data_IF_157377414636
#
_entry.id   IF_157377414636
#
_cell.length_a   1.000
_cell.length_b   1.000
_cell.length_c   1.000
_cell.angle_alpha   90.00
_cell.angle_beta   90.00
_cell.angle_gamma   90.00
#
_symmetry.space_group_name_H-M   'P 1'
#
loop_
_entity.id
_entity.type
_entity.pdbx_description
1 polymer ?
#
# COMPACT_ATOMS: atom_id res chain seq x y z
N UNK A 1 -60.04 -12.69 -6.08
CA UNK A 1 -58.52 -12.99 -6.91
C UNK A 1 -57.17 -12.13 -5.92
N UNK A 2 -56.57 -13.35 -4.95
CA UNK A 2 -55.53 -13.13 -4.02
C UNK A 2 -54.35 -12.82 -5.21
N UNK A 3 -53.89 -11.82 -5.57
CA UNK A 3 -52.22 -11.75 -6.12
C UNK A 3 -51.65 -10.47 -6.27
N UNK A 4 -51.08 -10.46 -5.10
CA UNK A 4 -49.57 -10.11 -4.73
C UNK A 4 -49.31 -8.68 -3.65
N UNK A 5 -48.35 -8.84 -3.55
CA UNK A 5 -46.89 -8.78 -3.35
C UNK A 5 -46.28 -8.69 -1.23
N UNK A 6 -45.76 -9.58 -1.01
CA UNK A 6 -45.49 -9.66 0.25
C UNK A 6 -43.44 -10.39 0.04
N UNK A 7 -43.40 -9.60 -0.77
CA UNK A 7 -41.38 -10.04 -0.90
C UNK A 7 -40.89 -9.46 0.29
N UNK A 8 -40.50 -9.97 0.92
CA UNK A 8 -39.51 -9.90 1.53
C UNK A 8 -38.25 -8.36 1.94
N UNK A 9 -38.21 -7.78 2.39
CA UNK A 9 -37.64 -6.05 3.10
C UNK A 9 -36.14 -7.36 3.49
N UNK A 10 -35.46 -7.53 2.79
CA UNK A 10 -34.02 -8.55 3.19
C UNK A 10 -33.35 -7.07 3.22
N UNK A 11 -33.05 -6.44 4.26
CA UNK A 11 -32.10 -5.22 4.48
C UNK A 11 -30.64 -5.73 4.87
N UNK A 12 -30.28 -5.48 3.36
CA UNK A 12 -28.49 -5.34 3.50
C UNK A 12 -27.44 -5.04 3.96
N UNK A 13 -27.57 -6.01 5.44
CA UNK A 13 -26.20 -5.36 6.20
C UNK A 13 -24.69 -4.80 5.21
N UNK A 14 -24.62 -3.83 4.79
CA UNK A 14 -23.35 -3.62 4.37
C UNK A 14 -22.40 -3.44 5.57
N UNK A 15 -21.66 -4.07 6.02
CA UNK A 15 -20.46 -3.99 7.07
C UNK A 15 -20.11 -3.49 6.24
N UNK A 16 -19.46 -2.34 7.05
CA UNK A 16 -17.87 -1.61 6.80
C UNK A 16 -16.87 -2.73 6.73
N UNK A 17 -16.01 -3.16 5.42
CA UNK A 17 -14.48 -3.46 5.83
C UNK A 17 -13.17 -2.17 6.07
N UNK A 18 -12.59 -2.33 7.30
CA UNK A 18 -11.34 -1.19 7.68
C UNK A 18 -10.51 -1.29 6.62
N UNK A 19 -10.75 -0.39 5.87
CA UNK A 19 -9.22 -0.19 4.86
C UNK A 19 -7.62 -0.90 5.80
N UNK A 20 -6.94 -1.30 5.44
CA UNK A 20 -5.96 -1.74 5.70
C UNK A 20 -4.48 -1.05 4.99
N UNK A 21 -3.97 -0.64 5.56
CA UNK A 21 -2.42 0.20 5.04
C UNK A 21 -1.79 -1.13 4.56
N UNK A 22 -1.04 -0.95 3.56
CA UNK A 22 -0.07 -2.31 2.82
C UNK A 22 1.37 -1.41 3.47
N UNK A 23 2.21 -2.49 3.35
CA UNK A 23 3.63 -2.33 3.51
C UNK A 23 4.00 -2.96 2.26
N UNK A 24 4.96 -2.04 1.58
CA UNK A 24 5.45 -2.59 0.21
C UNK A 24 7.14 -2.07 0.52
N UNK A 25 7.25 -2.96 -0.37
CA UNK A 25 9.17 -3.26 -0.31
C UNK A 25 9.44 -3.10 -1.61
N UNK A 26 10.45 -2.31 -1.48
CA UNK A 26 11.72 -1.87 -2.58
C UNK A 26 12.99 -2.27 -2.23
N UNK A 27 13.18 -3.45 -2.87
CA UNK A 27 14.95 -3.44 -2.87
C UNK A 27 15.69 -2.99 -3.43
N UNK A 28 17.05 -3.00 -2.93
CA UNK A 28 18.03 -2.23 -3.34
C UNK A 28 18.94 -3.51 -3.64
N UNK A 29 19.23 -3.67 -4.79
CA UNK A 29 20.48 -4.82 -4.89
C UNK A 29 21.29 -4.05 -6.48
N UNK A 30 22.37 -4.51 -6.62
CA UNK A 30 23.45 -4.23 -7.50
C UNK A 30 23.20 -2.80 -8.49
N UNK A 31 23.28 -1.92 -7.55
CA UNK A 31 22.62 -0.08 -7.62
C UNK A 31 20.81 -0.16 -8.43
N UNK A 32 20.15 -1.10 -8.13
CA UNK A 32 18.79 -1.20 -8.44
C UNK A 32 18.07 -1.37 -7.78
N UNK A 33 17.13 -0.23 -8.07
CA UNK A 33 15.64 -0.26 -6.49
C UNK A 33 14.62 -0.77 -7.45
N UNK A 34 13.53 -2.46 -6.74
CA UNK A 34 13.58 -2.79 -7.39
C UNK A 34 11.54 -3.29 -6.58
N UNK A 35 10.52 -2.74 -6.73
CA UNK A 35 10.45 -2.53 -8.12
C UNK A 35 10.82 -1.02 -8.62
N UNK A 36 11.10 -0.58 -9.64
CA UNK A 36 11.38 1.06 -9.80
C UNK A 36 10.22 1.62 -9.89
N UNK A 37 9.57 1.85 -9.55
CA UNK A 37 7.86 2.47 -9.40
C UNK A 37 7.15 1.61 -8.51
N UNK A 38 6.19 2.30 -7.61
CA UNK A 38 5.57 1.79 -6.60
C UNK A 38 4.26 2.96 -6.44
N UNK A 39 3.23 2.39 -6.81
CA UNK A 39 2.09 2.99 -6.52
C UNK A 39 1.34 2.55 -4.99
N UNK A 40 1.28 3.85 -4.36
CA UNK A 40 0.81 3.68 -2.61
C UNK A 40 0.00 4.51 -2.14
N UNK A 41 -1.11 4.17 -1.33
CA UNK A 41 -2.41 4.61 -1.10
C UNK A 41 -1.81 5.59 0.27
N UNK A 42 -2.28 6.38 0.49
CA UNK A 42 -2.11 7.44 2.00
C UNK A 42 -2.51 6.20 2.92
N UNK A 43 -1.59 6.20 3.32
CA UNK A 43 -1.65 5.02 4.98
C UNK A 43 -0.68 4.00 5.02
N UNK A 44 -0.46 4.22 3.57
CA UNK A 44 0.56 2.37 3.09
C UNK A 44 2.24 3.14 3.71
N UNK A 45 2.96 2.16 3.79
CA UNK A 45 4.15 2.06 4.57
C UNK A 45 5.07 1.78 3.20
N UNK A 46 6.48 2.65 2.86
CA UNK A 46 7.55 1.98 2.06
C UNK A 46 8.66 1.69 2.81
N UNK A 47 8.65 -0.08 2.18
CA UNK A 47 10.00 -0.63 3.09
C UNK A 47 11.37 -0.35 2.29
N UNK A 48 12.37 0.25 2.36
CA UNK A 48 13.17 0.44 1.90
C UNK A 48 14.43 -0.68 2.36
N UNK A 49 14.72 -1.83 1.40
CA UNK A 49 15.52 -2.92 1.78
C UNK A 49 16.98 -3.11 1.01
N UNK A 50 17.60 -2.49 1.76
CA UNK A 50 19.13 -2.74 0.97
C UNK A 50 20.14 -3.91 1.30
N UNK A 51 20.18 -4.14 0.18
CA UNK A 51 21.20 -5.63 0.31
C UNK A 51 22.56 -5.13 -0.64
N UNK A 52 22.72 -4.00 -1.22
CA UNK A 52 23.78 -3.29 -1.62
C UNK A 52 25.28 -3.12 -0.88
N UNK A 53 26.33 -3.27 -1.09
CA UNK A 53 27.16 -3.14 -0.15
C UNK A 53 27.75 -1.27 -0.05
N UNK A 54 26.50 -0.80 -0.74
CA UNK A 54 26.81 0.49 -0.87
C UNK A 54 25.39 1.39 -0.26
N UNK A 55 25.78 2.27 0.65
CA UNK A 55 24.66 3.15 1.69
C UNK A 55 24.16 4.17 -0.21
N UNK A 56 22.59 3.69 0.80
CA UNK A 56 21.45 4.56 -0.72
C UNK A 56 21.00 5.33 0.15
N UNK A 57 19.87 6.33 0.09
CA UNK A 57 19.20 7.38 0.35
C UNK A 57 17.55 7.27 -0.31
N UNK A 58 16.22 6.92 0.54
CA UNK A 58 15.07 7.65 -0.01
C UNK A 58 15.02 9.10 0.18
N UNK A 59 14.48 9.50 -1.17
CA UNK A 59 14.80 10.81 -1.39
C UNK A 59 13.40 11.21 -1.30
N UNK A 60 12.23 12.73 -0.21
CA UNK A 60 11.38 12.89 -0.76
C UNK A 60 12.22 14.54 -1.62
N UNK A 61 11.63 14.49 -2.51
CA UNK A 61 11.76 16.01 -3.62
C UNK A 61 11.42 17.53 -2.82
N UNK A 62 12.15 17.71 -2.28
CA UNK A 62 11.91 19.12 -1.53
C UNK A 62 11.00 18.91 0.23
N UNK A 63 11.61 17.58 0.41
CA UNK A 63 10.73 17.42 1.53
C UNK A 63 12.46 16.73 2.21
N UNK A 64 12.11 15.63 2.88
CA UNK A 64 12.87 14.69 3.90
C UNK A 64 14.11 13.99 2.70
N UNK A 65 15.28 13.69 3.58
CA UNK A 65 15.83 12.50 3.19
C UNK A 65 16.56 11.61 4.26
N UNK A 66 16.51 10.13 3.82
CA UNK A 66 16.80 8.85 4.51
C UNK A 66 17.89 8.40 4.13
N UNK A 67 18.85 8.01 4.79
CA UNK A 67 20.15 7.29 4.57
C UNK A 67 20.01 6.08 5.01
N UNK A 68 20.08 5.02 3.94
CA UNK A 68 19.97 3.69 4.14
C UNK A 68 21.06 2.95 4.31
N UNK A 69 20.98 2.57 5.48
CA UNK A 69 23.10 1.85 5.28
C UNK A 69 23.06 0.92 4.41
N UNK A 70 23.92 -0.05 4.33
CA UNK A 70 24.23 -0.94 3.87
C UNK A 70 23.40 -2.44 5.26
#
# INVERSE_FOLDING_TARGET
MPKRHLWIALTLAVGTVPARAETIQVIIDRLVFSPASVEAKVGDTIEWVNKDVFAHTATVKGGWEVMIPP
#
